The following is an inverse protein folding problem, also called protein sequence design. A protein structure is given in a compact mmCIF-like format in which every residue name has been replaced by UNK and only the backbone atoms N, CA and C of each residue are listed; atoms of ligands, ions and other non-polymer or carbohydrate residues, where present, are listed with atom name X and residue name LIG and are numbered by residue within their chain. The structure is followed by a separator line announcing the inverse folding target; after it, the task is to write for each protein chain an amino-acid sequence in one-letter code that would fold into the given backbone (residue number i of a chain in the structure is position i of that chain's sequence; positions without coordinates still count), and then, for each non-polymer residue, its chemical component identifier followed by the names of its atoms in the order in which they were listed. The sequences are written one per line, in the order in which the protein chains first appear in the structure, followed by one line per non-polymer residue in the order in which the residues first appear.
data_IF_825672237331
#
_entry.id   IF_825672237331
#
_cell.length_a   1.000
_cell.length_b   1.000
_cell.length_c   1.000
_cell.angle_alpha   90.00
_cell.angle_beta   90.00
_cell.angle_gamma   90.00
#
_symmetry.space_group_name_H-M   'P 1'
#
loop_
_entity.id
_entity.type
_entity.pdbx_description
1 polymer ?
#
# COMPACT_ATOMS: atom_id res chain seq x y z
N UNK A 1 -15.17 -1.56 6.35
CA UNK A 1 -14.36 -1.31 7.80
C UNK A 1 -13.26 0.09 7.53
N UNK A 2 -13.46 0.61 8.88
CA UNK A 2 -12.67 1.83 8.30
C UNK A 2 -11.89 1.67 9.21
N UNK A 3 -11.74 1.20 10.57
CA UNK A 3 -10.59 1.41 11.82
C UNK A 3 -11.49 0.01 12.68
N UNK A 4 -9.84 -0.60 13.28
CA UNK A 4 -10.61 -1.46 14.06
C UNK A 4 -9.45 -1.28 15.47
N UNK A 5 -10.03 -1.43 16.56
CA UNK A 5 -9.26 -0.98 17.91
C UNK A 5 -9.77 -1.68 18.98
N UNK A 6 -8.74 -2.86 19.42
CA UNK A 6 -9.54 -3.40 20.88
C UNK A 6 -10.48 -3.70 20.70
N UNK A 7 -11.38 -4.66 19.78
CA UNK A 7 -12.58 -5.47 19.46
C UNK A 7 -13.46 -4.51 19.34
N UNK A 8 -13.66 -3.35 19.13
CA UNK A 8 -14.61 -2.36 18.78
C UNK A 8 -14.14 -2.09 17.36
N UNK A 9 -14.69 -1.99 16.21
CA UNK A 9 -14.84 -1.78 14.49
C UNK A 9 -15.75 -0.30 14.54
N UNK A 10 -15.11 0.69 13.22
CA UNK A 10 -15.98 1.17 13.04
C UNK A 10 -16.02 0.93 11.67
N UNK A 11 -17.08 0.94 11.05
CA UNK A 11 -17.69 0.66 9.62
C UNK A 11 -18.81 2.03 9.25
N UNK A 12 -18.98 1.79 7.65
CA UNK A 12 -20.01 2.50 7.08
C UNK A 12 -20.74 1.45 6.45
N UNK A 13 -22.21 2.48 6.43
CA UNK A 13 -23.68 1.57 6.20
C UNK A 13 -24.09 2.92 4.86
N UNK A 14 -24.12 2.83 3.72
CA UNK A 14 -24.15 3.74 2.98
C UNK A 14 -23.35 5.15 3.83
N UNK A 15 -24.33 6.28 4.14
CA UNK A 15 -23.33 7.58 4.77
C UNK A 15 -23.65 7.52 6.22
N UNK A 16 -23.26 6.59 6.81
CA UNK A 16 -23.21 6.46 8.23
C UNK A 16 -22.17 5.42 8.69
N UNK A 17 -21.67 6.17 9.68
CA UNK A 17 -20.75 5.41 10.48
C UNK A 17 -21.23 4.74 11.69
N UNK A 18 -20.69 3.52 11.74
CA UNK A 18 -21.44 2.23 12.64
C UNK A 18 -20.63 1.41 13.52
N UNK A 19 -20.37 1.72 14.81
CA UNK A 19 -19.49 1.43 15.78
C UNK A 19 -20.31 -0.65 15.90
N UNK A 20 -19.36 -1.19 15.32
CA UNK A 20 -19.81 -2.88 15.45
C UNK A 20 -18.92 -3.64 16.73
N UNK A 21 -19.02 -4.80 17.19
CA UNK A 21 -18.22 -5.65 17.72
C UNK A 21 -18.00 -6.97 16.90
N UNK A 22 -17.32 -7.72 16.80
CA UNK A 22 -16.94 -8.95 16.18
C UNK A 22 -18.13 -10.28 17.06
N UNK A 23 -18.57 -10.80 16.25
CA UNK A 23 -19.31 -11.94 16.86
C UNK A 23 -18.60 -13.41 17.20
N UNK A 24 -18.82 -14.08 18.12
CA UNK A 24 -17.97 -14.83 18.59
C UNK A 24 -18.03 -16.71 17.78
N UNK A 25 -18.91 -16.18 16.72
CA UNK A 25 -18.82 -17.04 15.64
C UNK A 25 -17.69 -17.29 14.45
N UNK A 26 -17.06 -15.48 14.73
CA UNK A 26 -15.80 -15.63 13.89
C UNK A 26 -14.82 -16.05 14.24
N UNK A 27 -14.68 -16.42 15.25
CA UNK A 27 -13.25 -16.91 15.95
C UNK A 27 -12.39 -15.98 15.78
N UNK A 28 -11.27 -16.64 15.42
CA UNK A 28 -9.64 -15.94 15.24
C UNK A 28 -9.76 -15.43 14.56
N UNK A 29 -10.90 -15.20 13.57
CA UNK A 29 -10.56 -14.45 11.90
C UNK A 29 -10.13 -13.40 12.51
N UNK A 30 -9.06 -12.69 11.79
CA UNK A 30 -9.14 -11.01 11.43
C UNK A 30 -10.11 -10.23 10.77
N UNK A 31 -10.37 -9.34 11.20
CA UNK A 31 -11.23 -8.30 10.41
C UNK A 31 -9.87 -7.30 10.70
N UNK A 32 -9.45 -6.61 9.09
CA UNK A 32 -8.58 -5.48 9.29
C UNK A 32 -9.12 -4.28 8.41
N UNK A 33 -8.86 -3.12 8.27
CA UNK A 33 -9.11 -2.07 7.57
C UNK A 33 -9.45 -2.50 6.01
N UNK A 34 -10.25 -2.06 4.76
CA UNK A 34 -11.14 -2.36 4.42
C UNK A 34 -11.64 -3.88 3.75
N UNK A 35 -11.98 -4.38 5.14
CA UNK A 35 -12.84 -5.42 4.69
C UNK A 35 -14.38 -5.33 4.51
N UNK A 36 -15.09 -5.47 3.92
CA UNK A 36 -16.52 -5.77 3.41
C UNK A 36 -17.20 -6.59 4.58
N UNK A 37 -17.88 -6.24 5.60
CA UNK A 37 -18.65 -6.97 6.83
C UNK A 37 -20.12 -7.00 6.47
N UNK A 38 -20.91 -8.57 6.81
CA UNK A 38 -22.21 -8.35 7.45
C UNK A 38 -22.57 -7.97 8.81
N UNK A 39 -23.51 -7.16 8.72
CA UNK A 39 -23.75 -6.39 10.04
C UNK A 39 -24.99 -7.05 10.92
N UNK A 40 -25.20 -7.41 11.80
CA UNK A 40 -26.70 -7.65 12.78
C UNK A 40 -26.74 -6.47 13.76
N UNK A 41 -28.36 -6.58 14.23
CA UNK A 41 -28.37 -5.47 15.46
C UNK A 41 -28.54 -4.02 15.09
N UNK A 42 -28.26 -3.51 16.01
CA UNK A 42 -28.43 -1.59 15.59
C UNK A 42 -27.48 -1.04 15.14
N UNK A 43 -27.68 -1.04 13.12
CA UNK A 43 -26.71 -0.32 12.89
C UNK A 43 -27.26 1.14 12.03
N UNK A 44 -27.91 1.98 13.21
CA UNK A 44 -28.51 3.05 13.24
C UNK A 44 -27.23 4.12 13.00
N UNK A 45 -26.09 3.89 13.84
CA UNK A 45 -25.18 4.67 13.91
C UNK A 45 -25.10 6.00 15.52
N UNK A 46 -26.54 5.80 15.80
CA UNK A 46 -27.28 6.62 17.00
C UNK A 46 -25.59 6.61 17.96
N UNK A 47 -25.19 7.14 18.82
CA UNK A 47 -24.64 7.28 20.09
C UNK A 47 -25.03 6.01 21.06
N UNK A 48 -23.84 5.71 21.55
CA UNK A 48 -24.20 4.30 22.49
C UNK A 48 -24.87 3.21 21.52
N UNK A 49 -24.93 2.94 20.75
CA UNK A 49 -25.63 1.75 19.54
C UNK A 49 -24.27 0.67 19.26
N UNK A 50 -24.86 -0.50 19.37
CA UNK A 50 -23.76 -1.04 18.72
C UNK A 50 -24.22 -2.25 17.59
N UNK A 51 -23.87 -2.39 16.81
CA UNK A 51 -24.26 -3.68 15.60
C UNK A 51 -22.89 -4.80 15.87
N UNK A 52 -23.11 -6.13 15.46
CA UNK A 52 -22.51 -6.78 15.43
C UNK A 52 -22.13 -7.46 13.92
N UNK A 53 -20.57 -7.74 13.93
CA UNK A 53 -20.03 -8.24 12.69
C UNK A 53 -20.39 -9.69 12.57
N UNK A 54 -21.20 -10.52 11.53
CA UNK A 54 -21.06 -11.85 12.37
C UNK A 54 -20.41 -12.33 10.30
N UNK A 55 -19.88 -11.83 9.55
CA UNK A 55 -19.86 -11.92 8.30
C UNK A 55 -18.78 -11.28 7.72
N UNK A 56 -17.14 -11.88 7.28
CA UNK A 56 -16.59 -11.30 6.59
C UNK A 56 -16.44 -11.95 5.38
N UNK A 57 -16.47 -10.55 4.19
CA UNK A 57 -16.85 -10.97 2.87
C UNK A 57 -15.62 -11.64 1.83
N UNK A 58 -15.34 -11.98 1.04
CA UNK A 58 -14.72 -12.53 0.67
C UNK A 58 -13.65 -11.19 -0.07
N UNK A 59 -12.30 -11.69 0.38
CA UNK A 59 -11.50 -10.20 -0.26
C UNK A 59 -10.80 -10.56 -1.76
N UNK A 60 -10.87 -8.96 -2.38
CA UNK A 60 -10.22 -9.20 -4.04
C UNK A 60 -9.14 -8.60 -3.64
N UNK A 61 -8.35 -8.14 -2.87
CA UNK A 61 -6.89 -8.14 -2.75
C UNK A 61 -6.74 -8.06 -1.39
N UNK A 62 -5.91 -8.66 -0.75
CA UNK A 62 -4.85 -8.38 0.80
C UNK A 62 -3.34 -7.67 0.77
N UNK A 63 -2.80 -6.59 1.10
CA UNK A 63 -1.93 -6.41 1.15
C UNK A 63 -1.78 -6.59 2.71
N UNK A 64 -0.56 -7.70 2.34
CA UNK A 64 0.38 -8.78 3.55
C UNK A 64 1.80 -8.17 4.00
N UNK A 65 2.01 -8.45 5.16
CA UNK A 65 2.97 -8.39 5.80
C UNK A 65 3.46 -9.43 6.25
N UNK A 66 5.41 -9.73 6.68
CA UNK A 66 5.53 -10.54 7.93
C UNK A 66 6.43 -9.63 8.23
N UNK A 67 6.92 -9.96 9.17
CA UNK A 67 7.20 -9.30 10.50
C UNK A 67 8.75 -8.78 9.95
N UNK A 68 9.51 -10.03 9.42
CA UNK A 68 10.70 -9.57 8.54
C UNK A 68 10.72 -10.78 7.57
N UNK A 69 11.79 -10.53 7.24
CA UNK A 69 11.77 -11.24 5.74
C UNK A 69 12.04 -12.77 6.51
N UNK A 70 12.52 -13.35 7.31
CA UNK A 70 12.13 -14.76 7.91
C UNK A 70 11.39 -15.55 8.63
N UNK A 71 10.47 -13.95 8.90
CA UNK A 71 9.39 -14.54 9.67
C UNK A 71 8.14 -15.23 8.78
N UNK A 72 7.55 -16.75 8.57
CA UNK A 72 6.65 -16.86 7.90
C UNK A 72 5.19 -16.51 8.28
N UNK A 73 4.80 -15.93 8.98
CA UNK A 73 3.81 -15.34 9.31
C UNK A 73 3.57 -14.59 9.18
N UNK A 74 2.63 -14.75 8.03
CA UNK A 74 1.69 -13.67 6.85
C UNK A 74 0.20 -12.54 8.12
N UNK A 75 0.65 -11.38 8.16
CA UNK A 75 -0.32 -10.83 8.55
C UNK A 75 -1.34 -9.96 7.37
N UNK A 76 -2.75 -10.15 6.62
CA UNK A 76 -3.37 -9.31 6.13
C UNK A 76 -3.46 -7.72 7.16
N UNK A 77 -2.91 -6.78 6.62
CA UNK A 77 -3.12 -5.58 6.99
C UNK A 77 -4.20 -5.13 6.51
N UNK A 78 -4.10 -4.62 5.14
CA UNK A 78 -5.31 -3.91 4.71
C UNK A 78 -6.20 -4.85 3.12
N UNK A 79 -7.41 -5.02 3.70
CA UNK A 79 -7.96 -5.46 2.46
C UNK A 79 -8.86 -4.75 1.65
N UNK A 80 -8.95 -5.08 0.70
CA UNK A 80 -10.02 -4.96 -0.62
C UNK A 80 -9.28 -3.18 -1.31
N UNK A 81 -8.42 -3.30 -1.55
CA UNK A 81 -7.86 -1.70 -1.59
C UNK A 81 -7.71 -2.09 -3.43
N UNK A 82 -7.70 -1.17 -4.17
CA UNK A 82 -7.37 -0.88 -5.47
C UNK A 82 -5.75 -0.26 -5.75
N UNK A 83 -4.81 0.35 -5.16
CA UNK A 83 -3.96 1.02 -4.98
C UNK A 83 -2.94 0.73 -4.00
N UNK A 84 -2.10 0.89 -4.27
CA UNK A 84 -1.01 1.13 -3.12
C UNK A 84 0.00 2.49 -3.58
N UNK A 85 -0.46 3.84 -2.68
CA UNK A 85 0.51 5.04 -3.05
C UNK A 85 1.70 4.98 -2.02
N UNK A 86 2.78 5.20 -2.97
CA UNK A 86 4.23 4.74 -2.41
C UNK A 86 4.63 6.72 -2.45
N UNK A 87 4.75 6.90 -1.17
CA UNK A 87 5.32 8.36 -0.93
C UNK A 87 6.33 8.05 -0.45
N UNK A 88 7.69 9.40 -2.14
CA UNK A 88 8.70 8.98 -1.43
C UNK A 88 9.00 10.79 -1.54
N UNK A 89 9.84 11.00 -0.58
CA UNK A 89 10.40 12.91 -0.81
C UNK A 89 11.93 12.49 -1.70
N UNK A 90 11.75 13.13 -2.77
CA UNK A 90 13.02 13.61 -3.58
C UNK A 90 14.34 14.47 -2.36
N UNK A 91 14.21 14.90 -1.48
CA UNK A 91 14.86 15.43 -0.29
C UNK A 91 14.57 15.33 0.95
N UNK A 92 15.20 15.06 1.79
CA UNK A 92 14.74 15.52 3.23
C UNK A 92 13.94 14.69 3.86
N UNK A 93 13.75 13.12 4.05
CA UNK A 93 15.00 12.24 3.72
C UNK A 93 15.35 12.63 2.35
N UNK A 94 16.21 12.00 2.35
CA UNK A 94 16.62 11.18 0.79
C UNK A 94 15.67 9.88 0.47
N UNK A 95 15.71 9.68 -0.94
CA UNK A 95 15.03 9.00 -1.82
C UNK A 95 15.60 7.36 -1.18
N UNK A 96 14.90 6.76 -1.12
CA UNK A 96 15.48 5.04 -0.59
C UNK A 96 15.30 3.99 -1.86
N UNK A 97 15.70 3.68 -2.65
CA UNK A 97 15.32 2.79 -4.09
C UNK A 97 14.65 1.98 -3.43
N UNK A 98 15.55 1.21 -2.23
CA UNK A 98 15.40 -0.19 -1.75
C UNK A 98 13.80 -0.70 -1.22
N UNK A 99 13.71 0.72 -0.47
CA UNK A 99 11.96 0.90 0.29
C UNK A 99 10.93 0.60 -0.83
N UNK A 100 10.89 1.33 -1.92
CA UNK A 100 10.51 1.86 -2.80
C UNK A 100 9.62 0.91 -3.79
N UNK A 101 11.45 -0.37 -3.72
CA UNK A 101 11.34 -1.45 -4.83
C UNK A 101 10.75 -2.74 -3.44
N UNK A 102 10.79 -2.27 -2.19
CA UNK A 102 9.93 -3.33 -1.80
C UNK A 102 8.33 -2.89 -1.70
N UNK A 103 7.78 -2.00 -1.47
CA UNK A 103 6.63 -1.56 -1.77
C UNK A 103 6.21 -2.28 -3.19
N UNK A 104 6.88 -1.56 -4.27
CA UNK A 104 6.24 -2.78 -5.20
C UNK A 104 6.18 -3.79 -5.67
N UNK A 105 6.96 -4.72 -4.74
CA UNK A 105 7.18 -6.25 -4.90
C UNK A 105 5.59 -6.28 -3.73
N UNK A 106 5.44 -5.42 -2.63
CA UNK A 106 3.88 -5.99 -2.10
C UNK A 106 2.99 -5.40 -2.84
N UNK A 107 2.80 -4.31 -3.82
CA UNK A 107 2.12 -4.20 -4.38
C UNK A 107 1.68 -5.34 -5.43
N UNK A 108 2.75 -5.59 -6.03
CA UNK A 108 2.41 -6.33 -7.54
C UNK A 108 1.79 -7.99 -6.81
N UNK A 109 2.30 -8.28 -5.90
CA UNK A 109 2.08 -9.22 -4.85
C UNK A 109 0.75 -9.47 -4.44
N UNK A 110 0.00 -8.39 -3.78
CA UNK A 110 -1.43 -7.77 -3.81
C UNK A 110 -2.41 -7.88 -4.46
N UNK A 111 -1.54 -7.84 -5.86
CA UNK A 111 -2.47 -7.25 -7.17
C UNK A 111 -2.98 -5.80 -7.40
N UNK A 112 -1.92 -4.77 -6.52
CA UNK A 112 -2.87 -3.41 -6.25
C UNK A 112 -1.58 -2.69 -7.46
N UNK A 113 -2.36 -1.58 -8.10
CA UNK A 113 -1.83 -0.86 -8.91
C UNK A 113 -0.91 0.04 -7.84
N UNK A 114 0.03 0.29 -8.35
CA UNK A 114 1.33 1.00 -7.73
C UNK A 114 0.85 2.88 -8.77
N UNK A 115 1.19 3.28 -7.41
CA UNK A 115 1.41 4.99 -7.65
C UNK A 115 2.28 5.49 -6.92
N UNK A 116 3.34 5.92 -7.64
CA UNK A 116 4.83 6.44 -6.94
C UNK A 116 3.92 7.86 -6.99
N UNK A 117 4.11 8.65 -5.30
CA UNK A 117 3.95 9.79 -5.57
C UNK A 117 5.41 10.50 -4.76
N UNK A 118 5.85 11.52 -5.65
CA UNK A 118 7.00 11.88 -5.36
C UNK A 118 6.96 13.02 -4.44
N UNK A 119 7.64 13.43 -3.24
CA UNK A 119 7.22 14.71 -2.78
C UNK A 119 7.96 15.50 -2.64
N UNK A 120 8.40 16.57 -2.16
CA UNK A 120 9.38 17.90 -1.76
C UNK A 120 10.17 18.07 -3.04
N UNK A 121 9.31 18.04 -4.46
CA UNK A 121 10.01 18.57 -5.30
C UNK A 121 10.82 20.49 -5.49
N UNK A 122 10.00 20.99 -4.46
CA UNK A 122 10.88 21.95 -4.28
C UNK A 122 12.43 22.07 -3.48
N UNK A 123 12.90 21.39 -3.03
CA UNK A 123 13.91 20.85 -2.78
C UNK A 123 15.31 19.99 -3.65
N UNK A 124 14.09 19.15 -4.57
CA UNK A 124 15.25 18.18 -5.47
C UNK A 124 14.40 17.85 -6.46
N UNK A 125 14.82 17.86 -7.93
CA UNK A 125 14.09 16.91 -9.54
C UNK A 125 14.19 15.16 -8.77
N UNK A 126 13.20 14.95 -10.09
CA UNK A 126 12.51 13.86 -9.81
C UNK A 126 13.41 12.65 -10.37
N UNK A 127 14.08 13.28 -11.50
CA UNK A 127 14.82 12.73 -12.60
C UNK A 127 15.64 11.27 -12.57
N UNK A 128 16.28 11.46 -11.77
CA UNK A 128 16.73 10.22 -11.16
C UNK A 128 16.06 9.24 -10.70
N UNK A 129 15.04 9.16 -10.16
CA UNK A 129 14.11 8.52 -9.73
C UNK A 129 13.10 7.61 -10.72
N UNK A 130 12.31 9.12 -11.48
CA UNK A 130 11.91 8.32 -12.56
C UNK A 130 12.86 7.67 -13.59
N UNK A 131 14.26 8.19 -13.96
CA UNK A 131 14.88 6.79 -14.73
C UNK A 131 14.82 6.08 -14.64
N UNK A 132 14.86 5.13 -12.81
CA UNK A 132 14.70 4.38 -12.65
C UNK A 132 13.58 3.30 -12.70
N UNK A 133 12.45 4.23 -12.53
CA UNK A 133 11.26 3.41 -12.30
C UNK A 133 10.53 3.72 -13.66
N UNK A 134 10.95 4.30 -14.35
CA UNK A 134 10.19 4.56 -15.59
C UNK A 134 9.52 3.30 -16.80
N UNK A 135 10.94 2.39 -17.01
CA UNK A 135 10.55 0.91 -17.64
C UNK A 135 9.58 0.38 -16.76
N UNK A 136 9.43 0.71 -15.49
CA UNK A 136 8.37 -0.36 -14.85
C UNK A 136 6.72 0.24 -15.35
N UNK A 137 6.75 1.27 -16.21
CA UNK A 137 4.87 2.20 -16.49
C UNK A 137 4.46 2.44 -15.45
N UNK A 138 4.87 2.59 -13.81
CA UNK A 138 4.44 3.14 -12.69
C UNK A 138 3.47 4.57 -12.70
N UNK A 139 2.68 4.75 -12.78
CA UNK A 139 2.24 6.12 -12.65
C UNK A 139 2.42 6.77 -11.55
N UNK A 140 3.12 8.25 -11.83
CA UNK A 140 3.48 8.68 -10.74
C UNK A 140 2.88 10.13 -10.98
N UNK A 141 3.07 11.10 -9.70
CA UNK A 141 3.02 12.13 -9.59
C UNK A 141 3.87 12.97 -8.75
N UNK A 142 4.21 14.13 -9.12
CA UNK A 142 5.37 14.75 -8.38
C UNK A 142 4.98 16.30 -7.91
N UNK A 143 4.80 16.26 -6.63
CA UNK A 143 4.70 17.33 -5.90
C UNK A 143 5.83 18.60 -5.12
N UNK A 144 5.67 19.28 -5.12
CA UNK A 144 6.51 20.68 -4.38
C UNK A 144 5.60 21.65 -3.47
N UNK A 145 6.14 22.13 -2.74
CA UNK A 145 6.09 23.65 -1.88
C UNK A 145 5.24 24.24 -2.72
N UNK A 146 4.39 25.22 -2.15
CA UNK A 146 3.40 24.44 -0.99
C UNK A 146 2.82 24.05 -2.36
N UNK A 147 1.47 23.06 -1.38
CA UNK A 147 0.53 22.17 -1.94
C UNK A 147 -0.60 23.54 -2.17
N UNK A 148 -0.99 23.63 -3.52
CA UNK A 148 -1.69 24.45 -4.08
C UNK A 148 -2.90 22.87 -4.32
N UNK A 149 -4.19 23.93 -4.59
CA UNK A 149 -5.45 23.05 -5.22
C UNK A 149 -5.04 22.55 -6.40
N UNK A 150 -4.67 23.39 -7.55
CA UNK A 150 -3.91 22.94 -8.68
C UNK A 150 -3.27 21.79 -8.64
N UNK A 151 -1.85 22.00 -7.52
CA UNK A 151 -1.12 20.36 -7.44
C UNK A 151 -1.63 19.34 -7.01
N UNK A 152 -2.65 19.52 -6.15
CA UNK A 152 -3.46 18.43 -5.22
C UNK A 152 -5.04 17.78 -6.64
N UNK A 153 -4.98 18.31 -7.95
CA UNK A 153 -6.17 17.79 -8.45
C UNK A 153 -5.92 16.67 -9.28
N UNK A 154 -4.42 17.03 -10.03
CA UNK A 154 -3.57 15.72 -10.61
C UNK A 154 -3.95 14.55 -9.37
N UNK A 155 -3.44 14.93 -8.31
CA UNK A 155 -3.23 13.55 -7.43
C UNK A 155 -4.87 13.44 -7.10
N UNK A 156 -5.61 14.29 -7.06
CA UNK A 156 -7.33 13.48 -6.51
C UNK A 156 -7.73 12.86 -7.76
N UNK A 157 -7.65 13.47 -9.39
CA UNK A 157 -8.03 12.37 -10.12
C UNK A 157 -7.42 10.75 -9.76
N UNK A 158 -5.89 10.55 -9.34
CA UNK A 158 -5.42 9.44 -9.50
C UNK A 158 -6.05 8.67 -8.31
N UNK A 159 -6.89 9.41 -7.28
CA UNK A 159 -7.39 8.49 -5.92
C UNK A 159 -8.47 8.39 -6.05
N UNK A 160 -9.19 9.97 -6.53
CA UNK A 160 -10.66 9.41 -6.63
C UNK A 160 -11.80 7.75 -7.14
N UNK A 161 -12.41 7.85 -6.30
CA UNK A 161 -13.25 6.82 -6.70
C UNK A 161 -12.70 5.17 -5.92
N UNK A 162 -11.35 5.36 -5.75
CA UNK A 162 -10.25 4.45 -5.63
C UNK A 162 -10.34 3.90 -3.98
N UNK A 163 -10.20 3.00 -3.50
CA UNK A 163 -9.36 2.35 -2.18
C UNK A 163 -7.67 2.70 -2.15
N UNK A 164 -7.30 3.72 -1.64
CA UNK A 164 -5.43 4.19 -2.08
C UNK A 164 -5.33 3.89 -0.54
N UNK A 165 -4.41 3.31 -0.24
CA UNK A 165 -3.08 2.65 1.10
C UNK A 165 -1.87 3.31 0.62
N UNK A 166 -2.04 4.17 1.54
CA UNK A 166 -0.77 5.06 1.64
C UNK A 166 0.84 4.45 2.03
N UNK A 167 2.00 4.18 1.89
CA UNK A 167 3.42 3.65 2.22
C UNK A 167 4.16 4.62 2.32
N UNK A 168 5.24 4.32 2.90
CA UNK A 168 6.85 5.50 2.35
C UNK A 168 7.32 5.59 4.10
N UNK A 169 8.55 5.93 4.02
CA UNK A 169 9.19 5.98 5.48
C UNK A 169 8.99 7.23 6.53
N UNK A 170 9.14 7.56 7.20
CA UNK A 170 8.97 8.88 7.76
C UNK A 170 9.33 10.07 7.76
N UNK A 171 8.91 11.09 7.97
CA UNK A 171 9.22 12.45 7.36
C UNK A 171 8.78 12.80 5.76
N UNK A 172 8.60 11.65 4.79
CA UNK A 172 8.35 11.82 3.33
C UNK A 172 6.98 12.74 2.93
N UNK A 173 6.11 13.07 4.23
CA UNK A 173 5.23 13.81 3.79
C UNK A 173 3.92 12.94 3.85
N UNK A 174 3.65 12.33 4.42
CA UNK A 174 2.02 10.97 3.90
C UNK A 174 1.05 11.89 4.83
N UNK A 175 1.32 12.18 5.98
CA UNK A 175 0.68 12.94 6.99
C UNK A 175 0.25 14.56 5.91
N UNK A 176 1.26 15.33 5.49
CA UNK A 176 0.72 16.55 4.79
C UNK A 176 -0.27 16.15 3.38
N UNK A 177 -0.03 15.07 3.24
CA UNK A 177 -0.66 14.51 1.72
C UNK A 177 -2.40 14.01 2.41
N UNK A 178 -2.49 13.70 3.46
CA UNK A 178 -3.32 12.80 3.92
C UNK A 178 -4.51 14.26 4.25
N UNK A 179 -3.86 15.12 5.12
CA UNK A 179 -4.53 16.21 5.42
C UNK A 179 -5.12 17.12 4.37
N UNK A 180 -4.67 16.85 3.22
CA UNK A 180 -4.57 17.91 2.08
C UNK A 180 -5.81 17.29 1.22
N UNK A 181 -5.61 15.58 1.33
CA UNK A 181 -7.01 15.03 0.91
C UNK A 181 -8.04 14.75 1.32
N UNK A 182 -8.17 14.86 2.79
CA UNK A 182 -9.16 15.01 3.08
C UNK A 182 -8.82 15.70 4.30
N UNK A 183 -9.88 16.94 4.27
CA UNK A 183 -9.50 18.26 5.33
C UNK A 183 -10.07 18.00 6.58
N UNK A 184 -11.00 17.12 7.17
CA UNK A 184 -11.42 16.81 8.07
C UNK A 184 -10.78 15.60 8.79
N UNK A 185 -9.40 14.96 8.32
CA UNK A 185 -8.52 14.31 8.74
C UNK A 185 -8.13 14.43 10.23
N UNK A 186 -7.47 15.35 10.58
CA UNK A 186 -7.16 15.26 12.22
C UNK A 186 -8.40 15.75 12.70
N UNK A 187 -9.83 16.43 12.78
CA UNK A 187 -10.92 15.62 13.76
C UNK A 187 -11.13 13.80 13.86
N UNK A 188 -11.07 13.55 12.62
CA UNK A 188 -11.15 12.18 12.62
C UNK A 188 -10.22 11.21 13.64
N UNK A 189 -9.19 11.81 12.96
CA UNK A 189 -7.87 10.98 13.80
C UNK A 189 -8.06 11.34 15.10
N UNK A 190 -8.55 12.84 15.68
CA UNK A 190 -8.56 12.87 17.31
C UNK A 190 -10.13 12.23 17.77
N UNK A 191 -10.81 11.98 17.16
CA UNK A 191 -11.82 11.02 17.92
C UNK A 191 -11.83 9.64 17.39
N UNK A 192 -10.69 9.24 17.19
CA UNK A 192 -10.27 7.76 17.05
C UNK A 192 -9.82 7.80 18.61
N UNK A 193 -8.87 9.05 18.58
CA UNK A 193 -7.62 8.83 20.01
C UNK A 193 -8.45 9.10 20.73
N UNK A 194 -9.58 9.67 21.07
CA UNK A 194 -10.65 10.22 22.34
C UNK A 194 -10.85 8.79 22.70
N UNK A 195 -11.46 7.69 21.89
CA UNK A 195 -12.18 6.54 22.13
C UNK A 195 -11.20 5.67 22.33
N UNK A 196 -10.25 6.17 22.27
CA UNK A 196 -8.98 4.59 22.21
C UNK A 196 -8.00 4.86 23.72
N UNK A 197 -8.19 6.29 24.09
CA UNK A 197 -7.41 6.66 25.28
C UNK A 197 -5.71 6.66 24.62
N UNK A 198 -5.80 7.32 23.39
CA UNK A 198 -4.11 7.04 23.34
C UNK A 198 -3.46 8.58 22.74
N UNK A 199 -2.46 8.96 22.81
CA UNK A 199 -1.90 10.03 22.58
C UNK A 199 -1.77 10.17 20.72
N UNK A 200 -1.42 11.43 20.62
CA UNK A 200 -1.95 11.98 18.72
C UNK A 200 -0.34 11.26 18.46
N UNK A 201 0.34 10.07 18.68
CA UNK A 201 1.72 9.78 17.61
C UNK A 201 2.06 8.05 18.39
N UNK A 202 0.80 7.48 18.77
CA UNK A 202 0.33 5.93 19.19
C UNK A 202 -0.37 5.13 18.21
N UNK A 203 -1.12 5.78 17.46
CA UNK A 203 -1.96 4.23 16.32
C UNK A 203 -1.18 3.77 15.49
N UNK A 204 -1.17 2.85 16.15
CA UNK A 204 -0.34 1.28 15.73
C UNK A 204 -2.00 0.74 14.50
N UNK A 205 -2.93 1.21 14.25
CA UNK A 205 -3.71 0.26 13.50
C UNK A 205 -4.22 1.71 12.27
N UNK A 206 -4.16 0.17 11.22
CA UNK A 206 -4.64 1.22 9.77
C UNK A 206 -5.57 1.92 10.50
N UNK A 207 -5.65 2.80 9.30
CA UNK A 207 -7.41 3.88 9.55
C UNK A 207 -7.84 4.56 8.22
N UNK A 208 -8.46 3.86 7.73
CA UNK A 208 -9.87 4.36 6.59
C UNK A 208 -10.57 5.45 6.28
N UNK A 209 -10.36 6.98 5.88
CA UNK A 209 -11.50 8.21 5.60
C UNK A 209 -11.84 8.29 4.20
N UNK A 210 -12.77 8.64 4.22
CA UNK A 210 -13.70 8.96 2.56
C UNK A 210 -13.13 10.26 2.13
N UNK A 211 -12.82 10.14 0.93
CA UNK A 211 -12.55 11.31 0.31
C UNK A 211 -13.37 11.55 -0.19
N UNK A 212 -13.61 13.39 -0.41
CA UNK A 212 -14.65 14.17 -0.75
C UNK A 212 -15.20 13.78 -1.54
N UNK A 213 -15.04 13.29 -2.84
CA UNK A 213 -15.35 13.16 -3.98
C UNK A 213 -15.15 11.48 -4.42
N UNK A 214 -15.29 10.87 -3.54
CA UNK A 214 -15.56 9.93 -3.39
C UNK A 214 -13.66 8.82 -3.28
N UNK A 215 -14.23 7.53 -2.73
CA UNK A 215 -13.04 6.31 -2.54
C UNK A 215 -12.63 6.36 -0.69
N UNK A 216 -11.63 5.65 -1.10
CA UNK A 216 -11.24 5.82 0.39
C UNK A 216 -9.57 6.45 0.30
N UNK A 217 -9.31 6.75 1.29
CA UNK A 217 -7.32 6.42 1.59
C UNK A 217 -7.30 6.08 3.42
N UNK A 218 -6.20 5.34 2.73
CA UNK A 218 -5.92 4.21 4.34
C UNK A 218 -4.69 4.48 4.31
N UNK A 219 -4.57 5.20 5.64
CA UNK A 219 -3.18 5.23 6.58
C UNK A 219 -2.78 4.17 7.21
N UNK A 220 -1.55 3.62 6.71
CA UNK A 220 -0.95 2.58 7.84
C UNK A 220 0.69 2.92 8.56
N UNK A 221 0.19 3.38 9.59
CA UNK A 221 1.35 4.18 10.84
C UNK A 221 2.01 2.79 10.66
N UNK A 222 3.21 3.18 11.17
CA UNK A 222 4.15 1.95 11.17
C UNK A 222 4.85 1.42 10.07
N UNK A 223 4.30 1.03 9.29
CA UNK A 223 4.34 0.03 8.10
C UNK A 223 6.16 0.84 7.85
N UNK A 224 7.35 0.79 8.63
CA UNK A 224 8.68 0.90 8.31
C UNK A 224 9.88 0.23 7.75
N UNK A 225 8.99 -1.35 7.94
CA UNK A 225 9.18 -2.66 7.09
C UNK A 225 8.20 -3.62 6.47
N UNK A 226 8.50 -3.88 5.12
CA UNK A 226 7.79 -5.04 4.49
C UNK A 226 8.78 -6.26 4.47
N UNK A 227 8.54 -7.10 5.28
CA UNK A 227 9.10 -8.60 5.16
C UNK A 227 8.32 -8.98 3.82
N UNK A 228 9.54 -9.75 3.16
CA UNK A 228 9.04 -9.86 1.49
C UNK A 228 8.92 -11.72 1.40
N UNK A 229 9.63 -11.91 2.27
CA UNK A 229 10.08 -13.58 2.12
C UNK A 229 8.92 -14.48 1.96
N UNK A 230 8.10 -14.08 2.23
CA UNK A 230 6.43 -14.98 1.47
C UNK A 230 5.92 -14.51 0.40
N UNK A 231 6.74 -14.18 -0.67
CA UNK A 231 6.04 -13.22 -1.65
C UNK A 231 6.90 -14.51 -2.60
N UNK A 232 6.13 -15.05 -3.29
CA UNK A 232 6.41 -15.56 -4.44
C UNK A 232 7.02 -15.06 -6.13
N UNK A 233 8.05 -15.14 -6.17
CA UNK A 233 8.60 -14.32 -7.83
C UNK A 233 7.71 -14.44 -9.06
N UNK A 234 6.65 -16.14 -9.21
CA UNK A 234 5.75 -15.49 -10.12
C UNK A 234 4.63 -14.86 -9.93
N UNK A 235 4.50 -14.26 -8.73
CA UNK A 235 4.21 -13.05 -8.30
C UNK A 235 4.26 -11.75 -8.93
N UNK A 236 6.14 -11.56 -8.61
CA UNK A 236 6.14 -10.35 -9.79
C UNK A 236 6.55 -10.33 -10.56
N UNK A 237 6.46 -11.19 -11.53
CA UNK A 237 6.77 -11.42 -12.99
C UNK A 237 5.50 -10.87 -13.34
N UNK A 238 4.21 -11.40 -13.15
CA UNK A 238 2.95 -11.01 -13.39
C UNK A 238 3.10 -9.55 -13.83
N UNK A 239 3.27 -8.71 -12.73
CA UNK A 239 3.24 -7.57 -13.23
C UNK A 239 4.10 -7.07 -14.48
N UNK A 240 5.05 -7.89 -15.32
CA UNK A 240 5.39 -7.30 -16.13
C UNK A 240 5.28 -8.47 -17.63
N UNK A 241 3.68 -8.35 -17.61
CA UNK A 241 2.91 -9.04 -18.82
C UNK A 241 3.81 -9.71 -20.11
N UNK A 242 4.67 -8.63 -20.38
CA UNK A 242 5.93 -8.94 -21.65
C UNK A 242 6.82 -10.05 -21.49
N UNK A 243 7.37 -9.77 -19.99
CA UNK A 243 8.31 -10.57 -19.40
C UNK A 243 8.18 -12.04 -19.17
N UNK A 244 6.80 -11.82 -18.28
CA UNK A 244 6.04 -13.20 -18.36
C UNK A 244 5.87 -14.19 -19.61
N UNK A 245 5.32 -13.72 -20.55
CA UNK A 245 5.39 -14.36 -21.78
C UNK A 245 6.83 -14.88 -22.10
N UNK A 246 8.11 -14.23 -22.47
CA UNK A 246 9.30 -14.50 -22.24
C UNK A 246 9.67 -15.46 -21.48
N UNK A 247 9.14 -15.47 -19.91
CA UNK A 247 9.65 -16.68 -18.86
C UNK A 247 9.03 -18.14 -19.23
N UNK A 248 8.22 -18.11 -20.05
CA UNK A 248 7.24 -19.35 -20.32
C UNK A 248 8.70 -20.12 -21.16
N UNK A 249 9.73 -19.62 -21.62
CA UNK A 249 10.84 -20.91 -22.45
C UNK A 249 11.78 -20.99 -20.89
N UNK A 250 11.98 -20.51 -19.71
CA UNK A 250 12.57 -20.74 -18.66
C UNK A 250 12.46 -22.21 -17.93
N UNK A 251 13.15 -22.49 -17.37
CA UNK A 251 13.11 -23.94 -16.89
C UNK A 251 12.19 -23.56 -15.70
N UNK A 252 11.37 -24.83 -15.54
CA UNK A 252 10.45 -24.84 -13.86
C UNK A 252 11.49 -24.54 -12.85
N UNK A 253 10.99 -23.12 -12.10
CA UNK A 253 11.30 -22.73 -10.88
C UNK A 253 12.41 -22.29 -11.10
N UNK A 254 12.89 -21.81 -12.27
CA UNK A 254 13.65 -20.26 -12.58
C UNK A 254 13.69 -19.32 -11.77
N UNK A 255 14.80 -18.46 -11.09
CA UNK A 255 14.17 -17.59 -10.26
C UNK A 255 14.93 -16.10 -11.11
N UNK A 256 14.76 -16.57 -12.13
CA UNK A 256 14.93 -14.93 -13.17
C UNK A 256 16.42 -14.42 -12.95
N UNK A 257 16.80 -14.73 -11.91
CA UNK A 257 18.57 -13.96 -11.41
C UNK A 257 19.59 -14.69 -12.28
N UNK A 258 19.43 -15.87 -12.62
CA UNK A 258 20.39 -16.88 -12.67
C UNK A 258 21.12 -16.53 -14.11
N UNK A 259 22.36 -16.39 -14.32
CA UNK A 259 23.38 -16.12 -16.19
C UNK A 259 22.40 -17.74 -16.78
N UNK A 260 21.99 -16.99 -17.96
CA UNK A 260 21.90 -18.05 -19.19
C UNK A 260 20.13 -18.23 -18.95
N UNK A 261 19.69 -17.32 -17.68
CA UNK A 261 18.20 -17.42 -17.93
C UNK A 261 17.29 -17.20 -19.41
N UNK A 262 16.31 -17.98 -20.12
CA UNK A 262 15.92 -17.49 -21.02
C UNK A 262 15.46 -16.42 -21.09
N UNK A 263 15.04 -15.24 -20.26
CA UNK A 263 14.54 -13.88 -20.46
C UNK A 263 15.52 -13.08 -20.58
N UNK A 264 16.76 -12.99 -20.62
CA UNK A 264 18.23 -12.75 -21.10
C UNK A 264 18.13 -12.61 -22.93
N UNK A 265 17.83 -14.02 -23.13
CA UNK A 265 17.91 -13.65 -25.08
C UNK A 265 16.59 -13.30 -25.51
N UNK A 266 15.41 -13.14 -24.46
CA UNK A 266 14.05 -12.88 -24.81
C UNK A 266 13.75 -11.11 -24.85
N UNK A 267 14.65 -11.09 -23.88
CA UNK A 267 14.71 -9.18 -23.50
C UNK A 267 15.67 -9.05 -25.04
N UNK A 268 16.96 -9.41 -25.47
CA UNK A 268 17.74 -8.79 -26.24
C UNK A 268 16.56 -9.00 -27.17
N UNK A 269 16.37 -9.62 -27.98
CA UNK A 269 15.45 -10.24 -29.12
C UNK A 269 14.27 -8.81 -28.84
N UNK A 270 13.50 -8.48 -27.97
CA UNK A 270 12.08 -7.87 -27.70
C UNK A 270 12.54 -6.00 -27.59
N UNK A 271 14.08 -6.00 -27.29
CA UNK A 271 14.57 -4.45 -26.46
C UNK A 271 13.90 -4.33 -25.52
N UNK A 272 13.87 -5.01 -24.35
CA UNK A 272 13.48 -4.95 -23.24
C UNK A 272 14.17 -5.38 -21.96
N UNK A 273 15.33 -4.68 -22.12
CA UNK A 273 16.67 -5.07 -21.42
C UNK A 273 16.75 -4.21 -20.08
N UNK A 274 16.16 -2.70 -20.01
CA UNK A 274 15.95 -1.69 -19.15
C UNK A 274 14.25 -2.44 -18.02
N UNK A 275 14.04 -3.33 -18.50
CA UNK A 275 12.64 -3.72 -18.13
C UNK A 275 13.04 -5.35 -17.21
N UNK A 276 13.60 -5.89 -17.65
CA UNK A 276 14.28 -7.45 -17.29
C UNK A 276 15.23 -6.80 -15.82
N UNK A 277 16.50 -5.95 -16.18
CA UNK A 277 17.12 -5.33 -14.73
C UNK A 277 16.13 -4.55 -13.37
N UNK A 278 15.42 -4.15 -13.90
CA UNK A 278 14.05 -3.64 -13.39
C UNK A 278 13.56 -4.86 -12.04
N UNK A 279 12.56 -6.12 -13.23
CA UNK A 279 12.06 -7.15 -12.77
C UNK A 279 13.51 -7.92 -11.57
N UNK A 280 14.73 -8.18 -12.00
CA UNK A 280 16.14 -8.82 -11.69
C UNK A 280 15.97 -7.73 -9.95
N UNK A 281 16.03 -6.45 -10.25
CA UNK A 281 15.89 -5.71 -9.15
C UNK A 281 14.96 -5.98 -7.93
N UNK A 282 14.00 -6.15 -8.21
CA UNK A 282 12.85 -6.39 -7.39
C UNK A 282 12.90 -7.66 -6.83
N UNK A 283 13.33 -9.07 -7.82
CA UNK A 283 13.67 -9.70 -7.05
C UNK A 283 14.39 -10.25 -6.08
N UNK A 284 15.56 -9.33 -6.74
CA UNK A 284 17.45 -9.10 -5.63
C UNK A 284 16.39 -8.59 -4.59
N UNK A 285 15.53 -7.73 -4.12
CA UNK A 285 14.76 -6.94 -3.03
C UNK A 285 14.03 -7.29 -1.91
N UNK A 286 12.77 -8.07 -3.01
CA UNK A 286 12.85 -9.51 -2.50
C UNK A 286 13.67 -10.88 -1.79
N UNK A 287 14.35 -11.14 -1.92
CA UNK A 287 15.41 -12.32 -1.57
C UNK A 287 16.41 -11.40 -0.36
N UNK A 288 16.22 -9.60 -0.62
CA UNK A 288 17.27 -9.40 0.71
C UNK A 288 18.76 -9.15 0.16
N UNK A 289 18.86 -9.69 -1.15
CA UNK A 289 20.46 -9.52 -1.62
C UNK A 289 20.37 -8.32 -2.43
N UNK A 290 19.94 -7.47 -1.78
CA UNK A 290 20.45 -5.83 -2.30
C UNK A 290 21.60 -5.28 -1.46
N UNK A 291 22.89 -5.13 -1.98
CA UNK A 291 23.84 -4.29 -1.78
C UNK A 291 23.17 -3.11 -0.60
N UNK A 292 24.42 -3.65 1.22
CA UNK A 292 23.53 -2.37 1.83
C UNK A 292 23.81 -1.16 1.23
N UNK A 293 22.50 -0.04 1.33
CA UNK A 293 22.43 1.20 1.46
C UNK A 293 23.80 1.72 2.41
N UNK A 294 24.28 2.93 2.32
CA UNK A 294 25.02 3.17 2.39
C UNK A 294 24.38 4.07 3.86
N UNK A 295 24.81 4.10 5.12
CA UNK A 295 23.69 4.76 6.75
C UNK A 295 23.86 6.41 6.42
#
# INVERSE_FOLDING_TARGET
MAAVDRGRYRTWVGDREVTAMKARELGRRSIVVGDRVSLIGDDSGRPGTLARVVRVQPRTSALRRSADDTDPVERVIVANADQLMIVCALADPPPRPRLIDRFLVAAYDAGLAPLLCLTKADLAGPEEILAAYDPLGIRHIVLGRPLTDERLDGLRDLVTGRVSVLVGQSGVGKSTLFNALVPEADRAIGEVNAVTGRGRHTSSSALALRLPEGGWLIDTPGLRSFGLGHISPANVIRAFPDLAEGAKACSPGCSHLEEGCGLEEWAAEHGAQARLDSLRRLLRSREGLDPAEPS
#
